data_IF_730022799245
#
_entry.id   IF_730022799245
#
_cell.length_a   1.000
_cell.length_b   1.000
_cell.length_c   1.000
_cell.angle_alpha   90.00
_cell.angle_beta   90.00
_cell.angle_gamma   90.00
#
_symmetry.space_group_name_H-M   'P 1'
#
loop_
_entity.id
_entity.type
_entity.pdbx_description
1 polymer ?
#
# COMPACT_ATOMS: atom_id res chain seq x y z
N UNK A 1 -6.61 -9.78 -0.96
CA UNK A 1 -6.99 -8.33 -0.42
C UNK A 1 -8.50 -8.03 -0.41
N UNK A 2 -9.46 -8.94 -0.42
CA UNK A 2 -10.78 -8.40 -0.25
C UNK A 2 -11.55 -7.20 0.76
N UNK A 3 -10.82 -7.62 1.75
CA UNK A 3 -11.34 -6.67 2.93
C UNK A 3 -10.93 -5.30 2.44
N UNK A 4 -9.35 -5.46 2.78
CA UNK A 4 -8.84 -4.14 3.12
C UNK A 4 -9.40 -3.36 1.61
N UNK A 5 -9.39 -4.21 0.18
CA UNK A 5 -9.79 -2.96 -0.89
C UNK A 5 -11.41 -2.55 -0.21
N UNK A 6 -11.95 -3.00 -0.05
CA UNK A 6 -13.34 -2.92 -0.09
C UNK A 6 -13.97 -1.85 1.46
N UNK A 7 -12.44 -1.96 2.44
CA UNK A 7 -12.48 -0.76 3.28
C UNK A 7 -12.01 0.47 2.40
N UNK A 8 -10.61 0.31 1.84
CA UNK A 8 -10.54 1.52 1.28
C UNK A 8 -11.40 1.87 0.16
N UNK A 9 -11.52 1.69 -0.71
CA UNK A 9 -12.30 1.77 -1.97
C UNK A 9 -13.72 2.16 -1.93
N UNK A 10 -14.71 1.67 -0.91
CA UNK A 10 -16.21 1.52 -1.49
C UNK A 10 -16.17 1.93 -0.22
N UNK A 11 -15.49 1.96 1.30
CA UNK A 11 -15.87 2.64 2.55
C UNK A 11 -15.29 3.67 2.99
N UNK A 12 -14.45 4.26 1.97
CA UNK A 12 -13.41 5.56 2.43
C UNK A 12 -12.63 5.66 3.10
N UNK A 13 -12.21 4.10 3.95
CA UNK A 13 -10.89 4.47 5.32
C UNK A 13 -9.50 4.44 4.42
N UNK A 14 -8.61 5.10 4.99
CA UNK A 14 -7.64 4.81 4.88
C UNK A 14 -6.84 3.80 4.97
N UNK A 15 -6.49 3.18 4.75
CA UNK A 15 -5.63 2.02 4.72
C UNK A 15 -4.12 2.19 4.36
N UNK A 16 -3.28 1.24 5.06
CA UNK A 16 -2.11 1.50 4.96
C UNK A 16 -1.62 0.04 5.58
N UNK A 17 -1.03 -0.44 4.42
CA UNK A 17 -0.09 -2.02 4.51
C UNK A 17 1.22 -1.96 4.51
N UNK A 18 1.73 -2.37 5.36
CA UNK A 18 3.36 -2.74 5.51
C UNK A 18 3.64 -4.27 4.94
N UNK A 19 4.29 -4.50 4.07
CA UNK A 19 4.35 -5.88 3.73
C UNK A 19 5.85 -6.41 3.13
N UNK A 20 6.47 -7.10 3.14
CA UNK A 20 7.62 -7.84 2.53
C UNK A 20 7.03 -8.48 1.01
N UNK A 21 6.12 -8.77 1.07
CA UNK A 21 5.77 -9.41 -0.28
C UNK A 21 5.05 -8.09 -1.63
N UNK A 22 6.15 -8.20 -2.77
CA UNK A 22 5.84 -6.95 -3.62
C UNK A 22 4.21 -7.29 -4.53
N UNK A 23 3.62 -8.19 -4.51
CA UNK A 23 2.40 -8.76 -4.63
C UNK A 23 1.34 -7.93 -4.21
N UNK A 24 0.96 -7.68 -2.72
CA UNK A 24 0.46 -7.21 -2.25
C UNK A 24 0.58 -5.90 -2.25
N UNK A 25 1.90 -5.45 -2.21
CA UNK A 25 2.15 -3.83 -2.87
C UNK A 25 1.40 -3.20 -4.38
N UNK A 26 1.72 -3.87 -4.95
CA UNK A 26 1.19 -3.81 -6.30
C UNK A 26 -0.52 -3.38 -6.38
N UNK A 27 -0.96 -4.16 -5.17
CA UNK A 27 -2.90 -3.87 -5.31
C UNK A 27 -3.09 -2.78 -4.88
N UNK A 28 -1.85 -1.93 -3.76
CA UNK A 28 -2.40 -0.80 -3.30
C UNK A 28 -2.70 0.76 -4.61
N UNK A 29 -3.18 1.20 -4.31
CA UNK A 29 -2.97 2.83 -4.73
C UNK A 29 -2.03 3.91 -5.00
N UNK A 30 -1.00 3.59 -3.75
CA UNK A 30 0.16 4.59 -3.68
C UNK A 30 1.34 3.18 -2.94
N UNK A 31 2.14 2.55 -3.85
CA UNK A 31 3.25 1.40 -3.33
C UNK A 31 4.50 2.64 -2.91
N UNK A 32 4.84 2.63 -1.37
CA UNK A 32 6.17 3.10 -1.14
C UNK A 32 7.30 2.10 -0.22
N UNK A 33 8.56 2.24 -0.44
CA UNK A 33 9.50 1.46 -0.32
C UNK A 33 10.77 2.08 0.71
N UNK A 34 10.60 1.46 1.69
CA UNK A 34 11.17 1.94 3.10
C UNK A 34 12.62 1.17 3.17
N UNK A 35 13.20 2.24 3.34
CA UNK A 35 14.35 2.03 3.40
C UNK A 35 15.66 2.73 4.29
N UNK A 36 16.55 2.74 4.77
CA UNK A 36 17.49 2.70 6.19
C UNK A 36 16.49 3.89 6.98
N UNK A 37 14.94 3.82 6.84
CA UNK A 37 14.48 4.79 7.79
C UNK A 37 14.03 5.59 7.46
N UNK A 38 13.82 5.39 5.94
CA UNK A 38 13.13 6.71 5.27
C UNK A 38 12.11 6.00 4.01
N UNK A 39 11.41 7.05 3.65
CA UNK A 39 10.16 6.08 2.11
C UNK A 39 10.71 6.71 1.64
N UNK A 40 10.71 6.16 0.17
CA UNK A 40 11.01 6.58 -0.75
C UNK A 40 9.57 6.25 -1.56
N UNK A 41 9.35 7.71 -2.24
CA UNK A 41 8.04 7.42 -3.61
C UNK A 41 8.53 6.58 -4.55
N UNK A 42 8.44 5.88 -5.39
CA UNK A 42 8.35 5.15 -6.81
C UNK A 42 8.23 6.31 -7.59
N UNK A 43 9.78 6.45 -8.11
CA UNK A 43 9.54 7.52 -9.44
C UNK A 43 9.13 6.61 -10.21
N UNK A 44 7.92 7.01 -10.85
CA UNK A 44 7.24 6.89 -12.54
C UNK A 44 7.74 6.55 -13.21
#
# INVERSE_FOLDING_TARGET
MEILRRLAHEQGYCVIVVTHDPAIAQEADEALRMKDGALRANAG
#
